data_IF_589131750835
#
_entry.id   IF_589131750835
#
_cell.length_a   1.000
_cell.length_b   1.000
_cell.length_c   1.000
_cell.angle_alpha   90.00
_cell.angle_beta   90.00
_cell.angle_gamma   90.00
#
_symmetry.space_group_name_H-M   'P 1'
#
loop_
_entity.id
_entity.type
_entity.pdbx_description
1 polymer ?
#
# COMPACT_ATOMS: atom_id res chain seq x y z
N UNK A 1 -20.86 42.59 15.07
CA UNK A 1 -20.57 42.13 14.43
C UNK A 1 -20.14 40.70 14.18
N UNK A 2 -21.11 39.88 14.20
CA UNK A 2 -20.97 37.95 14.34
C UNK A 2 -20.51 37.68 12.85
N UNK A 3 -19.47 37.03 12.82
CA UNK A 3 -18.55 36.45 12.27
C UNK A 3 -19.51 35.01 12.02
N UNK A 4 -20.46 34.66 11.16
CA UNK A 4 -21.27 33.56 10.60
C UNK A 4 -19.70 32.37 10.50
N UNK A 5 -19.33 31.66 11.50
CA UNK A 5 -18.28 30.47 10.96
C UNK A 5 -19.72 29.74 10.18
N UNK A 6 -19.75 30.01 8.62
CA UNK A 6 -20.03 28.44 8.13
C UNK A 6 -19.50 27.50 8.45
N UNK A 7 -20.40 26.22 9.05
CA UNK A 7 -20.10 25.47 9.51
C UNK A 7 -19.95 24.17 8.09
N UNK A 8 -18.71 23.98 7.79
CA UNK A 8 -18.19 23.44 6.11
C UNK A 8 -18.39 21.88 6.97
N UNK A 9 -19.88 21.10 6.24
CA UNK A 9 -20.09 19.88 6.37
C UNK A 9 -18.73 18.90 6.12
N UNK A 10 -18.27 18.62 7.49
CA UNK A 10 -17.00 17.70 7.30
C UNK A 10 -17.60 16.52 6.04
N UNK A 11 -16.45 16.70 5.33
CA UNK A 11 -16.18 16.12 4.20
C UNK A 11 -15.68 14.32 4.88
N UNK A 12 -16.58 13.30 4.00
CA UNK A 12 -17.02 12.07 4.32
C UNK A 12 -16.62 11.22 3.33
N UNK A 13 -15.29 10.54 3.96
CA UNK A 13 -14.41 9.45 2.99
C UNK A 13 -15.00 8.12 3.63
N UNK A 14 -15.01 7.35 2.48
CA UNK A 14 -14.87 5.71 2.94
C UNK A 14 -13.38 5.40 2.54
N UNK A 15 -13.02 4.34 3.13
CA UNK A 15 -11.54 3.62 3.26
C UNK A 15 -11.84 2.08 3.36
N UNK A 16 -11.94 1.85 2.18
CA UNK A 16 -11.95 -0.12 2.56
C UNK A 16 -10.43 -0.38 2.76
N UNK A 17 -10.29 -1.48 3.51
CA UNK A 17 -8.71 -2.10 3.87
C UNK A 17 -8.11 -1.00 5.38
N UNK A 18 -9.02 0.14 6.19
CA UNK A 18 -9.19 0.49 6.70
C UNK A 18 -8.10 0.34 8.19
N UNK A 19 -8.38 -1.05 8.53
CA UNK A 19 -7.22 -1.81 9.14
C UNK A 19 -5.73 -2.35 8.94
N UNK A 20 -6.04 -2.24 7.59
CA UNK A 20 -4.87 -2.94 7.05
C UNK A 20 -3.40 -2.33 7.25
N UNK A 21 -2.43 -2.21 6.60
CA UNK A 21 -1.13 -1.60 6.86
C UNK A 21 -1.34 0.07 6.13
N UNK A 22 -1.08 0.08 5.04
CA UNK A 22 -1.44 1.34 4.30
C UNK A 22 -2.47 1.95 4.80
N UNK A 23 -4.18 1.19 4.36
CA UNK A 23 -5.23 1.99 5.04
C UNK A 23 -4.77 2.54 6.49
N UNK A 24 -4.46 2.27 7.46
CA UNK A 24 -3.91 3.01 8.86
C UNK A 24 -3.50 4.22 8.65
N UNK A 25 -2.34 4.36 7.65
CA UNK A 25 -1.67 5.81 7.60
C UNK A 25 -3.07 6.20 6.46
N UNK A 26 -3.65 5.78 5.96
CA UNK A 26 -4.39 6.65 5.39
C UNK A 26 -5.35 7.43 5.79
N UNK A 27 -5.90 6.32 6.96
CA UNK A 27 -7.07 6.80 8.11
C UNK A 27 -6.70 7.86 8.88
N UNK A 28 -5.26 8.10 9.31
CA UNK A 28 -4.64 8.67 10.45
C UNK A 28 -4.76 10.39 9.62
N UNK A 29 -4.15 10.37 7.98
CA UNK A 29 -3.85 11.51 7.14
C UNK A 29 -5.31 12.19 7.25
N UNK A 30 -6.37 11.30 6.49
CA UNK A 30 -7.83 11.85 6.73
C UNK A 30 -8.20 12.71 7.98
N UNK A 31 -8.14 11.78 9.13
CA UNK A 31 -7.86 12.35 9.98
C UNK A 31 -7.74 14.02 10.39
N UNK A 32 -6.63 13.60 10.35
CA UNK A 32 -5.54 14.95 10.49
C UNK A 32 -5.97 16.06 9.59
N UNK A 33 -6.56 15.69 8.45
CA UNK A 33 -6.97 16.78 7.85
C UNK A 33 -7.92 17.34 7.82
N UNK A 34 -9.18 16.55 9.27
CA UNK A 34 -10.31 16.83 9.46
C UNK A 34 -11.78 16.19 8.55
N UNK A 35 -11.30 15.17 7.77
CA UNK A 35 -12.63 14.71 7.53
C UNK A 35 -13.23 13.65 8.27
N UNK A 36 -14.42 13.59 7.84
CA UNK A 36 -15.30 12.48 8.80
C UNK A 36 -14.71 10.86 7.93
N UNK A 37 -14.27 9.78 8.41
CA UNK A 37 -13.98 8.71 8.04
C UNK A 37 -14.52 7.60 8.05
N UNK A 38 -14.90 7.00 7.16
CA UNK A 38 -15.76 5.27 7.55
C UNK A 38 -14.92 4.25 7.00
N UNK A 39 -14.87 3.33 7.76
CA UNK A 39 -13.44 2.32 7.59
C UNK A 39 -14.68 1.31 7.49
N UNK A 40 -13.89 0.41 6.22
CA UNK A 40 -14.50 -1.20 6.23
C UNK A 40 -13.19 -1.94 6.13
N UNK A 41 -13.45 -3.36 7.08
CA UNK A 41 -12.18 -4.15 6.61
C UNK A 41 -13.14 -5.85 7.94
N UNK A 42 -12.45 -6.58 6.80
CA UNK A 42 -13.00 -7.57 7.28
C UNK A 42 -12.17 -8.57 8.24
N UNK A 43 -10.96 -8.12 8.85
CA UNK A 43 -10.14 -8.61 9.52
C UNK A 43 -9.16 -9.98 9.17
N UNK A 44 -9.57 -9.69 7.04
CA UNK A 44 -8.58 -11.38 7.20
C UNK A 44 -7.43 -11.43 6.83
N UNK A 45 -6.82 -9.93 6.63
CA UNK A 45 -4.49 -10.22 6.90
C UNK A 45 -4.02 -10.43 8.47
N UNK A 46 -4.83 -9.24 9.04
CA UNK A 46 -4.11 -9.74 10.18
C UNK A 46 -4.87 -9.92 11.33
N UNK A 47 -5.97 -10.36 11.28
CA UNK A 47 -7.09 -10.31 12.41
C UNK A 47 -7.11 -9.64 13.42
N UNK A 48 -7.95 -9.21 14.34
CA UNK A 48 -8.31 -7.93 14.71
C UNK A 48 -6.98 -7.20 15.32
N UNK A 49 -7.07 -6.10 14.75
CA UNK A 49 -5.56 -5.11 15.22
C UNK A 49 -6.32 -3.65 16.18
N UNK A 50 -5.82 -3.16 17.03
CA UNK A 50 -6.41 -1.57 17.49
C UNK A 50 -5.47 -1.32 16.77
N UNK A 51 -5.81 -0.22 16.21
CA UNK A 51 -5.45 1.26 15.39
C UNK A 51 -5.83 2.69 16.56
N UNK A 52 -4.69 3.65 16.32
CA UNK A 52 -4.66 4.77 17.18
C UNK A 52 -5.61 5.70 17.41
N UNK A 53 -6.36 5.59 16.22
CA UNK A 53 -7.91 5.97 15.87
C UNK A 53 -9.07 5.40 15.90
N UNK A 54 -8.58 4.25 16.39
CA UNK A 54 -10.71 3.54 16.75
C UNK A 54 -11.66 4.38 17.58
N UNK A 55 -10.61 5.37 18.58
CA UNK A 55 -11.86 6.36 19.78
C UNK A 55 -11.78 7.62 19.02
N UNK A 56 -11.83 7.99 17.37
CA UNK A 56 -11.53 9.28 17.02
C UNK A 56 -13.11 9.49 16.81
N UNK A 57 -13.28 10.70 17.18
CA UNK A 57 -15.32 10.95 17.06
C UNK A 57 -15.34 10.94 15.43
N UNK A 58 -14.58 11.11 14.83
CA UNK A 58 -14.55 11.59 13.34
C UNK A 58 -14.62 10.27 12.75
N UNK A 59 -14.01 8.94 13.26
CA UNK A 59 -13.89 8.07 12.62
C UNK A 59 -14.82 6.76 13.04
N UNK A 60 -15.77 6.13 12.01
CA UNK A 60 -16.32 5.17 12.01
C UNK A 60 -16.37 3.43 11.49
N UNK A 61 -16.16 2.59 12.23
CA UNK A 61 -15.97 1.31 11.72
C UNK A 61 -17.00 0.42 11.28
N UNK A 62 -16.72 -0.49 10.17
CA UNK A 62 -17.78 -1.46 10.08
C UNK A 62 -17.03 -2.73 9.44
N UNK A 63 -17.28 -3.43 10.46
CA UNK A 63 -16.30 -5.33 10.33
C UNK A 63 -17.77 -6.13 8.84
N UNK A 64 -16.91 -6.09 7.99
CA UNK A 64 -17.55 -6.41 6.41
C UNK A 64 -17.05 -7.07 5.97
N UNK A 65 -17.51 -7.37 4.55
CA UNK A 65 -16.61 -7.70 3.59
C UNK A 65 -17.00 -6.94 1.99
N UNK A 66 -15.47 -6.40 1.59
CA UNK A 66 -15.92 -5.31 0.33
C UNK A 66 -16.38 -6.40 -0.68
N UNK A 67 -16.62 -7.39 -0.78
CA UNK A 67 -17.43 -7.88 -1.81
C UNK A 67 -19.06 -7.96 -1.62
N UNK A 68 -19.69 -7.95 -0.24
CA UNK A 68 -20.39 -7.16 -0.40
C UNK A 68 -21.01 -5.97 -1.30
N UNK A 69 -21.59 -6.15 -2.25
CA UNK A 69 -21.74 -5.04 -3.21
C UNK A 69 -23.39 -3.92 -2.17
N UNK A 70 -24.00 -4.50 -1.81
CA UNK A 70 -25.23 -3.82 -0.89
C UNK A 70 -24.74 -2.93 0.49
N UNK A 71 -23.66 -4.12 0.65
CA UNK A 71 -23.35 -3.32 2.23
C UNK A 71 -22.00 -2.26 1.40
N UNK A 72 -21.14 -2.43 0.59
CA UNK A 72 -20.33 -1.03 0.18
C UNK A 72 -21.17 0.12 -0.50
N UNK A 73 -22.22 -0.12 -1.41
CA UNK A 73 -23.30 1.18 -1.65
C UNK A 73 -23.85 1.61 -0.08
N UNK A 74 -24.22 1.13 0.71
CA UNK A 74 -24.68 1.64 1.71
C UNK A 74 -23.82 2.58 2.43
N UNK A 75 -22.60 2.27 2.83
CA UNK A 75 -21.91 2.96 2.89
C UNK A 75 -21.36 4.00 2.36
N UNK A 76 -21.18 3.68 0.79
CA UNK A 76 -20.93 5.12 -0.32
C UNK A 76 -22.03 6.20 0.10
N UNK A 77 -23.25 5.57 0.44
CA UNK A 77 -24.39 7.00 0.00
C UNK A 77 -24.09 8.28 0.74
N UNK A 78 -23.69 8.27 1.34
CA UNK A 78 -23.58 9.70 1.99
C UNK A 78 -21.81 9.90 2.27
N UNK A 79 -21.00 9.42 1.52
CA UNK A 79 -19.32 9.90 1.63
C UNK A 79 -19.15 10.69 -0.19
N UNK A 80 -18.48 11.71 -0.03
CA UNK A 80 -17.70 12.11 -1.43
C UNK A 80 -16.91 11.36 -1.40
N UNK A 81 -16.14 11.20 -1.15
CA UNK A 81 -14.89 10.50 -2.12
C UNK A 81 -14.94 8.86 -1.19
N UNK A 82 -14.24 7.97 -1.92
CA UNK A 82 -13.95 6.82 -1.51
C UNK A 82 -12.53 6.54 -1.63
N UNK A 83 -11.81 5.54 -0.99
CA UNK A 83 -10.49 5.19 -1.19
C UNK A 83 -10.91 3.50 -1.20
N UNK A 84 -10.09 2.96 -2.30
CA UNK A 84 -10.47 1.58 -2.47
C UNK A 84 -8.93 0.79 -2.35
N UNK A 85 -8.68 0.53 -1.30
CA UNK A 85 -7.37 -0.12 -0.54
C UNK A 85 -7.73 -0.93 -0.45
N UNK A 86 -8.56 -2.03 -0.01
CA UNK A 86 -8.97 -2.96 0.11
C UNK A 86 -8.50 -4.03 -0.87
N UNK A 87 -7.32 -4.92 -0.37
CA UNK A 87 -6.87 -5.87 -0.97
C UNK A 87 -6.60 -7.46 -0.41
N UNK A 88 -6.93 -8.59 -1.36
CA UNK A 88 -5.95 -9.55 -0.44
C UNK A 88 -4.39 -10.00 -1.07
N UNK A 89 -3.35 -9.36 0.10
CA UNK A 89 -2.17 -9.39 -0.27
C UNK A 89 -1.15 -10.25 0.32
N UNK A 90 -0.21 -11.17 0.22
CA UNK A 90 0.74 -11.76 0.82
C UNK A 90 2.11 -11.24 0.37
N UNK A 91 3.12 -12.17 0.92
CA UNK A 91 4.27 -12.28 0.55
C UNK A 91 4.58 -12.65 -0.85
N UNK A 92 6.06 -12.98 -1.21
CA UNK A 92 6.06 -13.36 -2.38
C UNK A 92 6.10 -14.81 -2.58
N UNK A 93 6.21 -15.25 -1.72
CA UNK A 93 5.71 -16.92 -1.39
C UNK A 93 4.63 -17.39 -1.48
N UNK A 94 3.72 -16.32 -0.73
CA UNK A 94 1.97 -16.46 -1.02
C UNK A 94 1.17 -16.04 -2.85
N UNK A 95 2.02 -15.28 -3.16
CA UNK A 95 1.10 -15.23 -4.66
C UNK A 95 1.90 -16.38 -5.47
N UNK A 96 2.93 -17.37 -5.34
CA UNK A 96 3.27 -18.54 -6.17
C UNK A 96 2.27 -19.95 -5.25
N UNK A 97 2.17 -19.73 -3.90
CA UNK A 97 1.50 -20.73 -3.64
C UNK A 97 -0.21 -20.87 -3.70
N UNK A 98 -0.58 -18.88 -3.63
CA UNK A 98 -1.79 -19.17 -3.82
C UNK A 98 -2.74 -18.18 -5.02
N UNK A 99 -1.79 -18.26 -6.23
CA UNK A 99 -1.89 -17.45 -7.39
C UNK A 99 -3.69 -16.95 -7.86
N UNK A 100 -4.16 -18.55 -7.93
CA UNK A 100 -5.52 -18.03 -8.08
C UNK A 100 -7.06 -17.46 -7.23
N UNK A 101 -6.35 -18.24 -5.77
CA UNK A 101 -7.16 -17.47 -5.08
C UNK A 101 -7.28 -16.14 -4.74
N UNK A 102 -6.12 -15.74 -5.12
CA UNK A 102 -5.13 -14.13 -4.79
C UNK A 102 -5.69 -13.20 -5.88
N UNK A 103 -5.87 -14.00 -6.82
CA UNK A 103 -6.35 -13.47 -8.27
C UNK A 103 -8.05 -13.15 -8.26
N UNK A 104 -8.97 -14.10 -7.86
CA UNK A 104 -10.21 -14.45 -8.12
C UNK A 104 -10.70 -13.68 -6.51
N UNK A 105 -10.11 -13.81 -5.68
CA UNK A 105 -10.35 -12.61 -4.45
C UNK A 105 -10.32 -10.79 -4.96
N UNK A 106 -9.00 -10.52 -5.31
CA UNK A 106 -8.72 -9.36 -5.97
C UNK A 106 -9.96 -8.87 -6.44
N UNK A 107 -10.34 -9.68 -8.11
CA UNK A 107 -11.37 -9.18 -9.56
C UNK A 107 -12.38 -8.97 -8.35
N UNK A 108 -12.88 -10.17 -7.12
CA UNK A 108 -14.51 -9.62 -6.98
C UNK A 108 -14.20 -8.16 -6.12
N UNK A 109 -13.36 -8.26 -5.05
CA UNK A 109 -13.25 -7.16 -4.55
C UNK A 109 -13.14 -5.76 -5.61
N UNK A 110 -12.52 -5.85 -6.59
CA UNK A 110 -12.61 -4.32 -7.08
C UNK A 110 -13.74 -4.65 -7.43
N UNK A 111 -14.82 -5.17 -8.47
CA UNK A 111 -15.91 -5.53 -9.25
C UNK A 111 -16.93 -5.10 -8.14
N UNK A 112 -16.86 -5.47 -7.20
CA UNK A 112 -18.05 -4.93 -5.88
C UNK A 112 -17.72 -3.27 -5.70
N UNK A 113 -16.56 -2.96 -5.79
CA UNK A 113 -16.40 -1.65 -5.44
C UNK A 113 -16.02 -0.91 -6.47
N UNK A 114 -16.43 -0.83 -7.76
CA UNK A 114 -16.93 -0.18 -8.94
C UNK A 114 -18.34 -0.12 -9.25
N UNK A 115 -19.00 -1.90 -8.57
CA UNK A 115 -20.63 -1.99 -8.78
C UNK A 115 -21.20 -0.73 -7.63
N UNK A 116 -20.51 -0.79 -6.43
CA UNK A 116 -21.10 0.29 -5.15
C UNK A 116 -20.94 1.62 -5.53
N UNK A 117 -19.82 1.73 -6.23
CA UNK A 117 -19.49 3.13 -6.75
C UNK A 117 -20.33 3.87 -7.94
N UNK A 118 -21.01 2.80 -8.69
CA UNK A 118 -21.86 3.36 -9.45
C UNK A 118 -23.27 3.88 -9.27
N UNK A 119 -23.60 2.20 -8.25
CA UNK A 119 -25.29 2.09 -7.62
C UNK A 119 -25.04 3.61 -6.82
N UNK A 120 -23.87 3.86 -5.93
CA UNK A 120 -24.02 5.12 -5.34
C UNK A 120 -24.00 6.70 -5.95
N UNK A 121 -23.95 6.56 -7.09
CA UNK A 121 -23.81 7.81 -8.14
C UNK A 121 -25.06 7.65 -8.81
N UNK A 122 -25.86 6.70 -9.54
CA UNK A 122 -27.43 6.43 -9.92
C UNK A 122 -28.20 6.89 -8.93
N UNK A 123 -27.69 6.84 -7.80
CA UNK A 123 -28.75 6.91 -6.72
C UNK A 123 -28.97 8.75 -6.38
N UNK A 124 -27.42 9.35 -7.14
CA UNK A 124 -27.71 10.70 -6.65
C UNK A 124 -26.64 11.34 -5.37
N UNK A 125 -26.08 10.34 -4.79
CA UNK A 125 -25.50 10.44 -3.96
C UNK A 125 -24.21 11.63 -4.00
N UNK A 126 -23.41 11.76 -3.21
CA UNK A 126 -22.44 12.74 -3.16
C UNK A 126 -20.93 12.96 -3.48
N UNK A 127 -20.83 11.28 -3.89
CA UNK A 127 -19.73 10.47 -4.59
C UNK A 127 -19.20 11.69 -5.45
N UNK A 128 -18.31 12.38 -5.10
CA UNK A 128 -16.98 12.79 -5.94
C UNK A 128 -15.91 12.45 -7.14
N UNK A 129 -15.54 10.88 -6.13
CA UNK A 129 -14.23 10.41 -6.95
C UNK A 129 -14.41 9.19 -6.40
N UNK A 130 -13.64 8.51 -6.89
CA UNK A 130 -13.07 6.94 -6.03
C UNK A 130 -11.41 6.88 -6.86
N UNK A 131 -10.86 6.67 -5.25
CA UNK A 131 -8.95 6.93 -5.53
C UNK A 131 -8.86 5.43 -5.13
N UNK A 132 -8.15 4.60 -6.51
CA UNK A 132 -7.42 3.14 -6.44
C UNK A 132 -6.18 3.17 -6.32
N UNK A 133 -5.81 2.18 -5.15
CA UNK A 133 -4.61 1.90 -4.99
C UNK A 133 -4.18 1.00 -5.82
N UNK A 134 -3.48 0.83 -6.79
CA UNK A 134 -2.50 0.04 -7.66
C UNK A 134 -1.26 -0.66 -7.35
N UNK A 135 -0.51 -0.59 -8.11
CA UNK A 135 0.91 -0.80 -7.21
C UNK A 135 1.79 -0.82 -8.56
N UNK A 136 3.46 -0.35 -7.63
CA UNK A 136 4.44 -0.28 -8.87
C UNK A 136 5.00 -1.58 -10.04
N UNK A 137 3.79 -2.67 -9.12
CA UNK A 137 3.60 -4.18 -9.69
C UNK A 137 2.93 -3.98 -11.18
N UNK A 138 2.30 -2.94 -11.59
CA UNK A 138 1.91 -3.04 -13.38
C UNK A 138 3.10 -2.81 -14.03
N UNK A 139 4.20 -2.02 -13.78
CA UNK A 139 5.92 -1.97 -14.38
C UNK A 139 6.68 -3.29 -14.77
N UNK A 140 5.89 -4.67 -13.46
CA UNK A 140 6.82 -5.77 -13.87
C UNK A 140 7.95 -6.29 -15.06
N UNK A 141 7.04 -6.06 -15.99
CA UNK A 141 7.60 -6.45 -17.59
C UNK A 141 8.21 -5.30 -18.08
N UNK A 142 8.64 -3.98 -17.31
CA UNK A 142 9.36 -2.88 -18.19
C UNK A 142 11.07 -3.03 -18.11
N UNK A 143 11.25 -3.14 -19.48
CA UNK A 143 12.58 -3.25 -19.74
C UNK A 143 13.48 -1.54 -19.57
N UNK A 144 12.63 0.06 -19.39
CA UNK A 144 13.11 0.85 -19.62
C UNK A 144 12.83 1.19 -17.97
N UNK A 145 13.39 2.21 -17.28
CA UNK A 145 13.35 3.05 -15.99
C UNK A 145 13.97 4.78 -16.46
N UNK A 146 13.57 5.69 -15.93
CA UNK A 146 12.32 5.38 -14.75
C UNK A 146 10.71 5.37 -15.59
N UNK A 147 9.93 4.20 -14.76
CA UNK A 147 8.66 4.40 -14.91
C UNK A 147 7.77 5.31 -15.17
N UNK A 148 7.51 5.73 -16.08
CA UNK A 148 6.92 6.78 -16.09
C UNK A 148 5.24 6.24 -16.29
N UNK A 149 4.19 7.18 -15.59
CA UNK A 149 2.74 6.78 -15.97
C UNK A 149 1.91 7.19 -17.46
N UNK A 150 1.83 5.42 -17.74
CA UNK A 150 1.17 5.57 -18.89
C UNK A 150 2.07 4.27 -20.04
N UNK A 151 3.27 3.96 -18.97
CA UNK A 151 4.02 3.11 -19.84
C UNK A 151 3.66 1.80 -19.44
N UNK A 152 2.95 1.52 -18.32
CA UNK A 152 2.20 0.38 -17.85
C UNK A 152 1.51 -0.58 -19.08
N UNK A 153 0.52 1.04 -20.13
CA UNK A 153 -0.05 0.19 -20.94
C UNK A 153 0.83 -0.09 -22.28
N UNK A 154 2.30 0.02 -22.76
CA UNK A 154 3.02 0.10 -23.30
C UNK A 154 3.75 -0.97 -23.63
N UNK A 155 4.10 -2.00 -22.27
CA UNK A 155 4.84 -2.84 -22.10
C UNK A 155 3.47 -3.99 -21.89
N UNK A 156 4.40 -5.47 -21.86
CA UNK A 156 3.48 -6.59 -21.85
C UNK A 156 3.31 -6.42 -20.35
N UNK A 157 2.18 -7.31 -20.18
CA UNK A 157 0.98 -7.71 -18.98
C UNK A 157 2.07 -8.28 -18.04
N UNK A 158 2.07 -7.86 -16.78
CA UNK A 158 3.05 -8.35 -15.71
C UNK A 158 2.73 -10.12 -15.78
N UNK A 159 3.29 -10.48 -15.43
CA UNK A 159 3.42 -12.04 -15.40
C UNK A 159 3.11 -12.82 -13.86
N UNK A 160 3.02 -11.80 -12.56
CA UNK A 160 2.53 -12.46 -11.35
C UNK A 160 1.28 -12.07 -11.51
N UNK A 161 0.34 -13.02 -10.64
CA UNK A 161 -1.36 -12.35 -10.68
C UNK A 161 -0.87 -11.35 -9.86
N UNK A 162 -0.06 -11.22 -8.67
CA UNK A 162 -0.67 -9.90 -7.95
C UNK A 162 -0.17 -8.52 -9.00
N UNK A 163 0.38 -8.79 -9.64
CA UNK A 163 1.00 -8.08 -10.77
C UNK A 163 -0.41 -7.61 -11.94
N UNK A 164 -0.79 -8.80 -12.50
CA UNK A 164 -1.82 -8.45 -13.37
C UNK A 164 -3.26 -7.91 -12.41
N UNK A 165 -3.42 -8.40 -11.36
CA UNK A 165 -4.38 -7.90 -10.61
C UNK A 165 -4.29 -6.10 -10.27
N UNK A 166 -3.04 -5.93 -10.15
CA UNK A 166 -2.96 -4.09 -9.83
C UNK A 166 -3.02 -3.93 -11.21
N UNK A 167 -3.13 -4.42 -12.31
CA UNK A 167 -3.16 -3.47 -14.07
C UNK A 167 -4.39 -3.92 -14.32
N UNK A 168 -5.50 -4.92 -13.19
CA UNK A 168 -6.73 -4.57 -13.53
C UNK A 168 -7.51 -3.76 -12.99
N UNK A 169 -7.29 -3.57 -11.94
CA UNK A 169 -7.67 -2.70 -10.91
C UNK A 169 -8.12 -1.05 -11.86
N UNK A 170 -6.72 -1.15 -12.25
CA UNK A 170 -6.78 0.17 -13.41
C UNK A 170 -7.37 0.07 -14.79
N UNK A 171 -7.95 -1.03 -15.19
CA UNK A 171 -9.04 -1.20 -16.37
C UNK A 171 -10.57 -1.03 -15.69
N UNK A 172 -10.47 -1.49 -14.64
CA UNK A 172 -11.90 -1.22 -13.96
C UNK A 172 -11.83 0.19 -13.88
N UNK A 173 -11.12 0.82 -13.13
CA UNK A 173 -11.56 2.47 -12.89
C UNK A 173 -12.20 2.72 -14.08
N UNK A 174 -11.20 2.79 -15.05
CA UNK A 174 -10.92 3.85 -16.64
C UNK A 174 -12.32 3.00 -17.27
N UNK A 175 -12.77 1.78 -17.25
CA UNK A 175 -14.16 0.93 -17.72
C UNK A 175 -15.16 2.04 -17.21
N UNK A 176 -15.55 1.90 -15.45
CA UNK A 176 -16.11 2.37 -14.90
C UNK A 176 -16.53 3.93 -15.21
N UNK A 177 -15.19 5.11 -15.45
CA UNK A 177 -15.79 5.84 -16.44
C UNK A 177 -16.35 6.22 -17.38
N UNK A 178 -15.49 5.47 -18.39
CA UNK A 178 -15.79 5.22 -19.58
C UNK A 178 -17.69 4.99 -20.03
N UNK A 179 -18.15 4.13 -19.04
CA UNK A 179 -19.65 3.42 -19.61
C UNK A 179 -20.04 4.46 -18.10
N UNK A 180 -19.94 4.65 -17.19
CA UNK A 180 -20.63 5.26 -16.13
C UNK A 180 -20.63 6.43 -15.21
N UNK A 181 -19.56 6.88 -16.36
CA UNK A 181 -19.08 8.49 -16.11
C UNK A 181 -18.40 8.60 -13.98
N UNK A 182 -18.37 7.53 -13.63
CA UNK A 182 -17.55 7.53 -12.38
C UNK A 182 -16.05 8.10 -11.99
N UNK A 183 -15.71 9.18 -11.58
CA UNK A 183 -14.56 9.68 -11.63
C UNK A 183 -13.91 9.01 -11.16
N UNK A 184 -11.98 9.35 -11.22
CA UNK A 184 -11.38 8.37 -10.79
C UNK A 184 -9.95 8.64 -10.50
N UNK A 185 -9.28 8.39 -9.46
CA UNK A 185 -7.33 8.89 -9.65
C UNK A 185 -7.17 7.27 -9.31
N UNK A 186 -6.38 6.59 -9.78
CA UNK A 186 -5.22 5.48 -9.66
C UNK A 186 -4.04 6.43 -9.24
N UNK A 187 -3.81 5.84 -8.01
CA UNK A 187 -1.98 5.82 -7.52
C UNK A 187 -1.28 4.34 -7.70
N UNK A 188 0.13 4.92 -7.45
CA UNK A 188 0.74 3.33 -7.55
C UNK A 188 1.96 3.84 -6.76
N UNK A 189 1.41 2.93 -5.40
CA UNK A 189 2.85 2.77 -4.18
C UNK A 189 4.11 2.46 -4.78
N UNK A 190 5.46 2.40 -4.53
CA UNK A 190 6.41 1.68 -4.64
C UNK A 190 6.89 1.38 -2.80
N UNK A 191 7.15 0.44 -2.53
CA UNK A 191 7.90 -0.38 -1.54
C UNK A 191 7.90 0.55 -0.66
N UNK A 192 5.65 0.35 0.03
CA UNK A 192 5.85 0.51 1.84
C UNK A 192 6.76 0.63 2.59
N UNK A 193 6.51 1.58 3.82
CA UNK A 193 7.74 1.09 4.68
C UNK A 193 6.76 1.88 6.12
N UNK A 194 6.94 1.27 6.75
CA UNK A 194 6.11 1.49 8.13
C UNK A 194 6.25 0.26 9.28
N UNK A 195 5.40 1.33 10.24
CA UNK A 195 4.94 0.19 11.39
C UNK A 195 3.74 -0.10 10.81
N UNK A 196 3.29 -1.04 11.77
CA UNK A 196 1.31 -2.02 11.43
C UNK A 196 1.47 -2.79 10.94
N UNK A 197 2.91 -3.04 9.84
CA UNK A 197 2.98 -4.23 9.08
C UNK A 197 3.07 -6.06 10.11
N UNK A 198 2.03 -6.33 10.54
CA UNK A 198 2.31 -7.44 11.12
C UNK A 198 2.41 -8.82 10.45
N UNK A 199 2.27 -9.73 11.35
CA UNK A 199 2.31 -11.60 10.33
C UNK A 199 0.73 -11.58 10.00
N UNK A 200 1.12 -12.11 8.75
CA UNK A 200 -0.18 -11.92 7.77
C UNK A 200 -1.17 -13.68 8.64
N UNK A 201 -2.36 -13.79 8.81
CA UNK A 201 -3.16 -15.01 8.80
C UNK A 201 -2.96 -16.18 8.09
N UNK A 202 -2.28 -17.06 8.27
CA UNK A 202 -2.29 -18.26 7.09
C UNK A 202 -1.07 -18.21 6.39
N UNK A 203 0.02 -16.89 6.81
CA UNK A 203 1.25 -16.93 5.90
C UNK A 203 2.53 -18.49 6.14
N UNK A 204 2.59 -18.84 5.18
CA UNK A 204 3.47 -20.13 5.26
C UNK A 204 5.11 -19.48 5.56
N UNK A 205 5.21 -19.88 6.60
CA UNK A 205 7.02 -19.84 7.37
C UNK A 205 7.82 -20.22 6.24
N UNK A 206 8.89 -19.23 5.91
CA UNK A 206 9.70 -19.56 4.89
C UNK A 206 11.30 -19.44 5.48
N UNK A 207 11.82 -20.26 5.34
CA UNK A 207 13.13 -20.33 6.02
C UNK A 207 14.68 -19.65 5.43
N UNK A 208 14.77 -18.74 5.75
CA UNK A 208 16.11 -18.13 5.54
C UNK A 208 16.97 -18.16 6.08
N UNK A 209 18.18 -19.05 5.62
CA UNK A 209 19.35 -19.24 6.76
C UNK A 209 18.66 -20.43 7.93
N UNK A 210 19.12 -19.87 9.01
CA UNK A 210 18.68 -20.40 10.16
C UNK A 210 17.12 -19.39 10.67
N UNK A 211 17.04 -18.44 9.96
CA UNK A 211 15.31 -17.63 10.60
C UNK A 211 14.41 -18.13 9.76
N UNK A 212 13.39 -18.61 10.88
CA UNK A 212 11.87 -18.24 9.69
C UNK A 212 11.27 -16.69 9.93
N UNK A 213 10.89 -16.61 8.69
CA UNK A 213 10.21 -15.76 8.17
C UNK A 213 8.81 -15.81 7.68
N UNK A 214 7.91 -14.77 8.65
CA UNK A 214 6.48 -14.82 8.75
C UNK A 214 6.08 -13.28 8.23
N UNK A 215 7.11 -12.63 7.36
CA UNK A 215 6.61 -11.88 6.45
C UNK A 215 6.72 -11.31 5.40
N UNK A 216 5.91 -10.66 5.22
CA UNK A 216 6.22 -10.34 3.55
C UNK A 216 7.02 -9.59 2.33
N UNK A 217 7.72 -8.26 2.97
CA UNK A 217 8.48 -7.40 2.78
C UNK A 217 10.20 -7.16 3.27
N UNK A 218 11.35 -7.10 2.44
CA UNK A 218 12.29 -7.06 2.30
C UNK A 218 12.83 -6.22 3.88
N UNK A 219 11.77 -5.42 4.48
CA UNK A 219 12.42 -4.13 5.42
C UNK A 219 12.17 -5.18 7.28
N UNK A 220 10.82 -5.30 7.18
CA UNK A 220 11.02 -6.49 8.13
C UNK A 220 11.74 -7.41 8.16
N UNK A 221 11.68 -8.37 6.94
CA UNK A 221 12.41 -9.69 6.95
C UNK A 221 13.76 -9.22 7.58
N UNK A 222 14.53 -8.25 7.09
CA UNK A 222 16.28 -8.03 7.32
C UNK A 222 16.24 -7.68 8.82
N UNK A 223 15.27 -6.75 9.51
CA UNK A 223 15.39 -6.62 10.63
C UNK A 223 15.10 -7.63 11.54
N UNK A 224 14.58 -8.54 11.46
CA UNK A 224 14.26 -9.82 11.79
C UNK A 224 15.51 -10.76 11.98
N UNK A 225 15.77 -10.91 10.89
CA UNK A 225 17.47 -11.71 10.68
C UNK A 225 18.41 -10.98 11.54
N UNK A 226 18.35 -9.49 11.67
CA UNK A 226 19.87 -9.31 12.29
C UNK A 226 19.20 -9.11 13.79
N UNK A 227 18.35 -9.00 14.45
CA UNK A 227 17.69 -9.28 15.57
C UNK A 227 17.83 -10.43 16.58
N UNK A 228 17.41 -11.38 15.42
CA UNK A 228 17.73 -13.38 15.58
C UNK A 228 18.68 -13.56 15.60
N UNK A 229 20.24 -12.48 15.31
CA UNK A 229 21.61 -13.00 15.40
C UNK A 229 21.72 -13.99 14.29
N UNK A 230 21.39 -13.59 13.24
CA UNK A 230 21.88 -14.24 12.01
C UNK A 230 22.83 -13.30 11.31
N UNK A 231 24.45 -14.71 11.43
CA UNK A 231 26.25 -13.91 11.11
C UNK A 231 25.92 -15.46 10.36
N UNK A 232 26.72 -15.33 9.25
CA UNK A 232 26.53 -14.59 7.96
C UNK A 232 24.70 -14.14 7.55
N UNK A 233 24.68 -12.73 6.94
CA UNK A 233 23.32 -12.20 6.99
C UNK A 233 22.98 -13.09 5.60
N UNK A 234 21.84 -13.51 5.63
CA UNK A 234 21.18 -14.15 4.29
C UNK A 234 19.92 -13.01 3.46
N UNK A 235 20.83 -13.09 2.09
CA UNK A 235 19.98 -12.07 0.90
C UNK A 235 19.18 -13.23 0.00
N UNK A 236 18.14 -12.75 -0.74
CA UNK A 236 17.50 -13.17 -1.71
C UNK A 236 17.82 -12.68 -2.81
N UNK A 237 18.81 -13.71 -3.50
CA UNK A 237 19.36 -12.97 -4.74
C UNK A 237 20.65 -12.39 -4.72
N UNK A 238 21.12 -11.49 -5.71
CA UNK A 238 22.13 -10.98 -5.15
C UNK A 238 22.42 -9.58 -4.31
N UNK A 239 21.13 -9.11 -4.42
CA UNK A 239 20.88 -7.87 -3.22
C UNK A 239 21.34 -6.72 -3.89
N UNK A 240 21.55 -7.04 -5.33
CA UNK A 240 21.47 -5.35 -5.89
C UNK A 240 20.34 -4.97 -6.49
N UNK A 241 19.01 -6.08 -6.14
CA UNK A 241 17.80 -5.37 -6.46
C UNK A 241 17.13 -3.95 -6.12
N UNK A 242 16.87 -2.85 -6.97
CA UNK A 242 16.73 -1.38 -6.63
C UNK A 242 15.46 -1.35 -6.23
N UNK A 243 15.58 -0.38 -5.26
CA UNK A 243 13.58 -0.17 -4.77
C UNK A 243 13.94 1.05 -3.92
N UNK A 244 12.79 1.68 -4.41
CA UNK A 244 12.16 2.88 -3.32
C UNK A 244 11.23 2.86 -2.28
N UNK A 245 11.94 2.81 -1.08
CA UNK A 245 11.68 2.34 -0.11
C UNK A 245 10.22 4.39 0.43
N UNK A 246 9.32 4.19 0.36
CA UNK A 246 8.56 5.16 0.45
C UNK A 246 8.00 5.11 1.75
N UNK A 247 8.08 6.31 2.66
CA UNK A 247 7.23 5.86 4.33
C UNK A 247 5.74 6.02 4.66
N UNK A 248 5.48 5.25 5.04
CA UNK A 248 3.54 4.82 5.12
C UNK A 248 2.96 6.46 5.38
N UNK A 249 3.54 7.43 6.21
CA UNK A 249 3.01 8.34 6.37
C UNK A 249 3.07 9.57 5.31
N UNK A 250 4.36 9.46 4.32
CA UNK A 250 4.55 10.25 3.24
C UNK A 250 3.60 9.99 2.00
N UNK A 251 3.58 8.29 1.56
CA UNK A 251 2.47 7.38 0.80
C UNK A 251 0.80 8.18 0.99
N UNK A 252 0.28 8.23 2.44
CA UNK A 252 -0.69 8.32 2.97
C UNK A 252 -0.88 9.96 2.58
N UNK A 253 0.37 10.79 2.71
CA UNK A 253 0.23 12.13 2.11
C UNK A 253 -0.17 12.64 0.74
N UNK A 254 0.59 11.94 0.10
CA UNK A 254 0.36 11.75 -1.46
C UNK A 254 -1.30 11.10 -1.68
N UNK A 255 -1.64 10.03 -1.51
CA UNK A 255 -2.65 9.29 -1.48
C UNK A 255 -4.15 10.29 -1.81
N UNK A 256 -3.99 11.17 0.11
CA UNK A 256 -4.86 11.91 0.79
C UNK A 256 -4.42 13.05 -0.78
N UNK A 257 -3.69 14.07 -0.93
CA UNK A 257 -3.47 14.49 -1.79
C UNK A 257 -4.04 14.30 -2.88
N UNK A 258 -3.82 13.58 -3.58
CA UNK A 258 -4.43 12.94 -5.11
C UNK A 258 -5.85 12.41 -4.80
N UNK A 259 -6.90 12.65 -3.76
CA UNK A 259 -8.33 12.35 -3.83
C UNK A 259 -8.86 13.77 -3.74
N UNK A 260 -7.90 14.62 -3.18
CA UNK A 260 -8.33 15.69 -3.21
C UNK A 260 -7.91 16.93 -4.42
N UNK A 261 -6.77 16.71 -5.41
CA UNK A 261 -6.73 17.56 -6.01
C UNK A 261 -7.50 17.82 -7.25
N UNK A 262 -7.88 19.06 -7.89
CA UNK A 262 -8.94 18.91 -9.30
C UNK A 262 -8.36 18.41 -9.83
N UNK A 263 -7.24 18.45 -10.41
CA UNK A 263 -6.07 18.04 -11.81
C UNK A 263 -5.92 16.66 -11.26
N UNK A 264 -6.03 15.96 -10.85
CA UNK A 264 -5.63 14.64 -10.31
C UNK A 264 -7.24 13.75 -10.86
N UNK A 265 -8.22 14.92 -11.89
CA UNK A 265 -9.59 13.96 -12.08
C UNK A 265 -9.34 13.05 -13.10
N UNK A 266 -9.63 12.03 -13.22
CA UNK A 266 -9.38 10.37 -14.43
C UNK A 266 -7.59 10.84 -14.71
N UNK A 267 -6.70 10.59 -13.88
CA UNK A 267 -5.64 10.56 -14.02
C UNK A 267 -4.93 9.66 -13.06
N UNK A 268 -3.41 9.17 -13.42
CA UNK A 268 -2.80 8.11 -12.52
C UNK A 268 -1.78 8.73 -11.99
N UNK A 269 -0.65 8.65 -10.82
CA UNK A 269 0.32 8.64 -10.39
C UNK A 269 1.04 7.65 -9.61
N UNK A 270 2.20 8.14 -9.72
CA UNK A 270 3.51 7.21 -9.20
C UNK A 270 3.69 7.60 -7.83
N UNK A 271 3.09 6.81 -6.56
CA UNK A 271 3.66 8.23 -5.10
C UNK A 271 4.58 7.43 -4.95
N UNK A 272 5.92 7.91 -5.04
CA UNK A 272 7.54 7.48 -3.97
C UNK A 272 8.39 8.32 -4.01
N UNK A 273 9.26 8.32 -3.31
CA UNK A 273 10.49 8.86 -2.91
C UNK A 273 11.74 8.73 -4.27
N UNK A 274 12.29 9.69 -4.59
CA UNK A 274 13.08 9.96 -5.60
C UNK A 274 14.20 9.25 -5.11
N UNK A 275 14.50 8.53 -4.25
CA UNK A 275 15.76 7.91 -3.70
C UNK A 275 15.60 6.11 -4.12
N UNK A 276 16.38 5.33 -4.66
CA UNK A 276 16.57 4.11 -4.87
C UNK A 276 17.43 3.31 -3.49
N UNK A 277 17.34 2.53 -3.30
CA UNK A 277 18.16 2.00 -2.39
C UNK A 277 18.23 0.68 -3.39
N UNK A 278 19.83 -0.40 -3.52
CA UNK A 278 20.25 -1.72 -2.99
C UNK A 278 19.50 -2.11 -1.93
N UNK A 279 18.84 -3.60 -1.88
CA UNK A 279 19.15 -4.39 -1.14
C UNK A 279 20.40 -4.52 0.07
N UNK A 280 21.24 -4.90 -0.44
CA UNK A 280 22.38 -4.94 0.02
C UNK A 280 22.64 -3.37 1.11
N UNK A 281 22.51 -2.37 0.22
CA UNK A 281 22.01 -1.16 0.93
C UNK A 281 21.43 -0.51 2.24
N UNK A 282 20.07 -1.22 1.93
CA UNK A 282 19.41 -1.41 2.94
C UNK A 282 19.63 -2.05 3.97
N UNK A 283 19.93 -3.44 3.82
CA UNK A 283 20.53 -4.59 5.22
C UNK A 283 21.91 -3.47 5.51
N UNK A 284 22.88 -3.03 5.07
CA UNK A 284 23.93 -2.43 5.75
C UNK A 284 23.27 -1.16 6.92
N UNK A 285 22.61 -0.48 6.38
CA UNK A 285 21.95 0.85 7.13
C UNK A 285 21.05 0.08 8.22
N UNK A 286 20.43 -1.26 8.15
CA UNK A 286 20.05 -1.91 9.30
C UNK A 286 20.57 -2.82 10.68
N UNK A 287 22.07 -3.42 9.95
CA UNK A 287 23.10 -3.71 10.36
C UNK A 287 23.30 -2.67 11.55
N UNK A 288 24.09 -1.77 10.64
CA UNK A 288 24.86 -0.59 11.51
C UNK A 288 23.97 0.26 12.58
N UNK A 289 22.33 0.11 12.34
CA UNK A 289 21.44 0.88 13.44
C UNK A 289 21.83 0.03 14.45
N UNK A 290 21.58 -2.08 14.28
CA UNK A 290 21.30 -2.67 14.94
C UNK A 290 22.87 -3.10 16.08
N UNK A 291 23.51 -3.48 14.79
CA UNK A 291 25.11 -4.44 15.49
C UNK A 291 26.02 -3.04 15.67
N UNK A 292 25.77 -1.79 15.21
CA UNK A 292 26.44 -1.05 15.25
C UNK A 292 28.22 -1.03 14.34
N UNK A 293 29.17 -0.91 14.88
CA UNK A 293 30.51 -1.26 13.90
C UNK A 293 30.94 -3.01 13.52
N UNK A 294 30.03 -3.99 14.09
CA UNK A 294 30.40 -4.94 13.66
C UNK A 294 30.26 -5.55 12.36
N UNK A 295 31.55 -6.52 11.82
CA UNK A 295 31.56 -6.93 10.42
C UNK A 295 30.42 -7.42 10.03
N UNK A 296 30.20 -6.72 8.66
CA UNK A 296 29.30 -7.91 8.01
C UNK A 296 28.98 -9.00 6.90
N UNK A 297 28.47 -9.90 6.63
CA UNK A 297 28.53 -10.27 5.89
C UNK A 297 27.67 -10.85 5.11
N UNK A 298 27.49 -11.50 3.98
CA UNK A 298 26.29 -12.04 3.69
C UNK A 298 26.39 -13.33 3.07
N UNK A 299 25.46 -13.87 2.84
CA UNK A 299 25.26 -15.16 2.00
C UNK A 299 23.95 -15.19 0.79
N UNK A 300 24.21 -15.49 -0.44
CA UNK A 300 22.84 -15.36 -0.88
C UNK A 300 22.51 -16.75 -1.75
N UNK A 301 21.15 -16.51 -0.91
CA UNK A 301 19.86 -17.87 -1.11
C UNK A 301 19.47 -17.43 -2.44
N UNK A 302 18.89 -18.58 -2.71
CA UNK A 302 18.42 -18.48 -4.60
C UNK A 302 17.28 -17.43 -4.58
N UNK A 303 17.45 -16.46 -5.97
CA UNK A 303 15.95 -15.78 -5.94
C UNK A 303 14.97 -15.70 -6.15
N UNK A 304 13.25 -15.28 -6.29
CA UNK A 304 12.37 -16.06 -6.51
C UNK A 304 12.31 -15.95 -8.21
N UNK A 305 11.65 -17.09 -8.07
CA UNK A 305 11.10 -16.60 -9.88
C UNK A 305 10.46 -15.14 -9.97
N UNK A 306 10.59 -14.83 -11.09
CA UNK A 306 9.87 -13.29 -11.40
C UNK A 306 10.76 -11.77 -10.39
N UNK A 307 11.48 -12.48 -9.71
CA UNK A 307 11.95 -11.26 -8.87
C UNK A 307 12.26 -10.23 -9.52
N UNK A 308 11.69 -8.69 -9.57
CA UNK A 308 11.73 -7.86 -10.30
C UNK A 308 13.34 -6.66 -10.12
N UNK A 309 14.27 -6.73 -10.84
CA UNK A 309 15.34 -6.69 -10.31
C UNK A 309 15.50 -4.88 -10.41
N UNK A 310 14.70 -4.15 -10.59
CA UNK A 310 14.71 -2.90 -10.99
C UNK A 310 13.11 -2.14 -10.90
N UNK A 311 12.74 -1.33 -9.80
CA UNK A 311 11.56 -0.78 -9.63
C UNK A 311 11.75 0.96 -8.87
N UNK A 312 12.09 1.47 -10.39
CA UNK A 312 12.53 3.28 -10.20
C UNK A 312 11.45 3.37 -10.64
N UNK A 313 10.57 4.50 -9.79
CA UNK A 313 9.54 5.24 -10.43
C UNK A 313 10.21 6.82 -11.70
N UNK A 314 10.13 7.79 -11.92
CA UNK A 314 9.59 8.47 -12.13
C UNK A 314 8.19 9.06 -11.27
N UNK A 315 8.87 10.41 -10.66
CA UNK A 315 8.07 10.84 -9.05
C UNK A 315 7.64 12.68 -9.97
N UNK A 316 7.81 12.64 -11.39
CA UNK A 316 8.03 13.93 -11.78
C UNK A 316 6.23 13.77 -11.90
N UNK A 317 5.49 13.57 -12.32
CA UNK A 317 4.01 13.85 -12.27
C UNK A 317 3.70 14.19 -11.45
N UNK A 318 4.22 13.27 -10.30
CA UNK A 318 3.27 13.69 -8.75
C UNK A 318 4.07 15.18 -8.03
N UNK A 319 5.06 15.30 -8.63
CA UNK A 319 5.60 16.72 -7.98
C UNK A 319 5.16 17.55 -8.71
N UNK A 320 4.96 17.42 -10.25
CA UNK A 320 4.27 18.54 -10.88
C UNK A 320 2.94 19.21 -10.86
N UNK A 321 2.09 18.17 -10.83
CA UNK A 321 0.81 18.22 -10.74
C UNK A 321 0.18 18.35 -9.20
N UNK A 322 0.67 17.51 -8.13
CA UNK A 322 0.30 17.48 -7.11
C UNK A 322 0.75 18.00 -6.03
N UNK A 323 2.20 18.60 -6.32
CA UNK A 323 3.27 19.46 -5.67
C UNK A 323 3.96 18.40 -4.31
N UNK A 324 3.51 16.88 -4.61
CA UNK A 324 3.95 15.86 -3.62
C UNK A 324 5.36 15.64 -3.66
N UNK A 325 6.05 15.25 -2.74
CA UNK A 325 7.11 14.94 -2.97
C UNK A 325 7.37 14.03 -1.25
N UNK A 326 7.55 12.82 -2.19
CA UNK A 326 7.77 11.91 -0.64
C UNK A 326 9.33 12.43 0.29
N UNK A 327 9.71 12.96 1.60
CA UNK A 327 10.77 13.44 2.17
C UNK A 327 11.78 12.45 3.07
N UNK A 328 10.55 11.58 3.78
CA UNK A 328 11.20 10.71 4.95
C UNK A 328 12.17 10.18 4.13
N UNK A 329 13.38 10.54 4.74
CA UNK A 329 14.87 9.31 4.38
C UNK A 329 14.32 8.14 5.11
N UNK A 330 15.18 7.04 4.32
CA UNK A 330 15.27 5.69 4.52
C UNK A 330 16.30 5.57 6.05
N UNK A 331 17.16 6.71 6.38
CA UNK A 331 17.21 6.54 7.82
C UNK A 331 16.28 7.01 8.98
N UNK A 332 15.68 7.56 8.43
CA UNK A 332 14.79 8.25 9.69
C UNK A 332 13.26 7.47 9.74
N UNK A 333 12.75 6.23 8.44
CA UNK A 333 12.31 5.38 8.87
C UNK A 333 12.56 4.51 9.55
N UNK A 334 13.84 4.10 9.28
CA UNK A 334 13.90 2.66 10.13
C UNK A 334 13.94 2.82 11.52
N UNK A 335 14.57 4.30 12.11
CA UNK A 335 14.65 4.76 13.69
C UNK A 335 13.23 4.25 14.08
N UNK A 336 11.40 4.49 13.48
CA UNK A 336 10.77 3.78 13.84
C UNK A 336 10.58 2.21 13.48
N UNK A 337 10.65 2.14 12.20
CA UNK A 337 10.54 0.78 12.15
C UNK A 337 10.80 -0.34 13.06
N UNK A 338 12.52 -0.05 13.61
CA UNK A 338 13.10 -1.33 13.59
C UNK A 338 12.68 -1.09 15.05
N UNK A 339 12.42 0.00 15.66
CA UNK A 339 11.71 -0.07 17.45
C UNK A 339 10.66 -0.85 17.48
N UNK A 340 10.08 -0.70 16.80
CA UNK A 340 8.73 -1.46 16.13
C UNK A 340 8.79 -2.97 16.52
N UNK A 341 9.52 -3.36 15.27
CA UNK A 341 10.13 -4.55 15.06
C UNK A 341 10.75 -5.43 16.24
N UNK A 342 11.22 -4.72 16.68
CA UNK A 342 11.96 -5.22 18.25
C UNK A 342 11.28 -5.56 19.20
N UNK A 343 10.11 -5.09 19.71
CA UNK A 343 9.08 -4.98 20.52
C UNK A 343 8.25 -6.51 19.86
N UNK A 344 7.75 -6.66 18.91
CA UNK A 344 7.05 -7.66 18.07
C UNK A 344 7.88 -8.99 17.93
N UNK A 345 8.78 -8.74 18.17
CA UNK A 345 9.53 -10.29 18.48
C UNK A 345 9.91 -10.43 19.46
N UNK A 346 10.36 -9.47 20.52
CA UNK A 346 10.13 -9.66 21.71
C UNK A 346 8.79 -10.14 22.29
N UNK A 347 7.70 -9.54 21.99
CA UNK A 347 6.47 -9.77 22.46
C UNK A 347 5.58 -11.64 21.71
N UNK A 348 6.71 -12.00 20.63
CA UNK A 348 6.20 -12.76 20.20
C UNK A 348 5.38 -12.93 19.10
N UNK A 349 4.96 -11.64 18.68
CA UNK A 349 4.00 -11.43 17.69
C UNK A 349 4.76 -11.35 15.81
N UNK A 350 6.14 -11.46 16.50
CA UNK A 350 6.76 -12.02 14.39
C UNK A 350 7.68 -12.53 14.89
#
# INVERSE_FOLDING_TARGET
MSEVREEREARKVLVSGSAGFIGGYVVEELLRRGYAVVGIDDYSKYGRVVKSYDGHPDYSFTEGDVRDTALMARLLSDCDHFIAGAALIGGISYFHAYAYDLLAANERIIASSCDAAIAARRAGGPLRKVTYLSSSMVFESTETWPSVEGDERKVAPPLSSYGFQKLAVEYFARAAWDQYQVPYTIVRPFNCVGIGETRALGDQEVLSGNVKLAMSHVVPDLVQKVLKGQDPLHLLGTGDQIRHYTYGADLARGIVTAMEHPDALNDDFNLSTPHGHTVKQLAEVIWHKIKGDAPLTFVHDDAFEYDVQRRVPSTEKAKRVLGFEASTPLDEMLDEVIPWITEAVENGTL
#
